data_IF_530318176499
#
_entry.id   IF_530318176499
#
_cell.length_a   1.000
_cell.length_b   1.000
_cell.length_c   1.000
_cell.angle_alpha   90.00
_cell.angle_beta   90.00
_cell.angle_gamma   90.00
#
_symmetry.space_group_name_H-M   'P 1'
#
loop_
_entity.id
_entity.type
_entity.pdbx_description
1 polymer ?
#
# COMPACT_ATOMS: atom_id res chain seq x y z
N UNK A 1 6.16 20.87 4.08
CA UNK A 1 5.80 19.91 2.99
C UNK A 1 5.93 18.55 3.80
N UNK A 2 4.73 17.90 3.39
CA UNK A 2 4.14 16.74 4.19
C UNK A 2 5.13 16.15 3.34
N UNK A 3 6.21 15.18 3.85
CA UNK A 3 6.75 14.17 3.67
C UNK A 3 5.87 12.63 3.19
N UNK A 4 5.12 12.10 2.77
CA UNK A 4 4.93 10.91 2.33
C UNK A 4 5.84 9.81 2.63
N UNK A 5 4.86 8.89 4.14
CA UNK A 5 6.05 8.35 4.08
C UNK A 5 5.61 6.94 4.14
N UNK A 6 5.75 6.36 3.09
CA UNK A 6 6.34 5.10 2.44
C UNK A 6 6.66 3.94 2.90
N UNK A 7 6.04 2.43 3.10
CA UNK A 7 7.24 1.54 3.28
C UNK A 7 8.34 1.18 3.41
N UNK A 8 9.57 1.16 4.15
CA UNK A 8 10.76 1.11 3.53
C UNK A 8 11.49 0.18 2.71
N UNK A 9 10.70 -0.97 2.16
CA UNK A 9 10.55 -1.94 1.40
C UNK A 9 9.80 -1.64 0.36
N UNK A 10 9.23 -0.53 -0.05
CA UNK A 10 8.45 0.09 -1.50
C UNK A 10 10.06 0.35 -2.10
N UNK A 11 10.14 -0.37 -3.28
CA UNK A 11 11.43 0.18 -4.39
C UNK A 11 10.94 1.54 -5.28
N UNK A 12 11.68 2.62 -5.42
CA UNK A 12 11.66 4.07 -5.67
C UNK A 12 10.54 3.86 -7.02
N UNK A 13 10.85 2.88 -7.64
CA UNK A 13 10.16 3.08 -9.31
C UNK A 13 8.77 2.46 -8.88
N UNK A 14 8.53 1.66 -7.77
CA UNK A 14 7.24 1.52 -7.63
C UNK A 14 6.30 2.76 -6.97
N UNK A 15 7.18 3.43 -5.82
CA UNK A 15 6.49 4.89 -5.49
C UNK A 15 6.19 5.93 -6.64
N UNK A 16 7.15 6.42 -7.74
CA UNK A 16 6.80 7.01 -8.58
C UNK A 16 5.78 6.44 -9.29
N UNK A 17 5.40 4.88 -9.60
CA UNK A 17 4.37 5.14 -10.40
C UNK A 17 2.96 4.71 -9.65
N UNK A 18 3.04 4.60 -8.39
CA UNK A 18 2.29 4.73 -7.18
C UNK A 18 1.68 6.42 -7.49
N UNK A 19 2.37 7.06 -7.32
CA UNK A 19 2.05 8.45 -7.30
C UNK A 19 1.70 9.03 -8.53
N UNK A 20 2.36 8.97 -9.79
CA UNK A 20 2.03 9.33 -11.16
C UNK A 20 0.16 8.51 -11.41
N UNK A 21 -0.10 7.14 -10.74
CA UNK A 21 -1.12 6.11 -11.16
C UNK A 21 -2.02 7.45 -9.99
N UNK A 22 -2.00 7.50 -8.91
CA UNK A 22 -2.63 8.00 -7.67
C UNK A 22 -3.19 9.84 -8.29
N UNK A 23 -1.90 10.29 -9.13
CA UNK A 23 -2.57 11.81 -9.40
C UNK A 23 -3.20 11.47 -10.45
N UNK A 24 -3.40 10.59 -11.55
CA UNK A 24 -3.96 10.43 -13.05
C UNK A 24 -5.22 10.15 -12.52
N UNK A 25 -5.87 9.24 -11.04
CA UNK A 25 -7.09 9.40 -11.13
C UNK A 25 -7.85 10.20 -9.98
N UNK A 26 -6.83 10.96 -9.46
CA UNK A 26 -7.49 12.36 -8.34
C UNK A 26 -7.18 11.64 -6.86
N UNK A 27 -6.54 10.65 -6.77
CA UNK A 27 -6.61 9.99 -5.09
C UNK A 27 -5.69 11.21 -4.02
N UNK A 28 -6.55 11.35 -3.21
CA UNK A 28 -5.72 12.29 -1.60
C UNK A 28 -4.73 11.65 -1.06
N UNK A 29 -3.96 12.30 -1.14
CA UNK A 29 -2.02 12.08 -0.49
C UNK A 29 -2.47 11.13 0.90
N UNK A 30 -3.43 11.06 1.47
CA UNK A 30 -3.26 10.64 2.71
C UNK A 30 -3.57 9.15 2.09
N UNK A 31 -4.63 8.84 1.23
CA UNK A 31 -5.56 7.30 0.73
C UNK A 31 -3.23 7.12 0.04
N UNK A 32 -2.83 7.55 -0.77
CA UNK A 32 -1.69 7.57 -1.16
C UNK A 32 -0.36 6.79 -0.69
N UNK A 33 -0.50 7.29 0.39
CA UNK A 33 0.17 6.98 1.73
C UNK A 33 -0.26 5.69 2.37
N UNK A 34 -0.99 5.45 2.25
CA UNK A 34 -1.92 3.83 2.90
C UNK A 34 -1.60 2.67 1.85
N UNK A 35 -2.00 3.33 0.75
CA UNK A 35 -1.11 2.30 -0.13
C UNK A 35 0.10 1.81 -0.48
N UNK A 36 1.01 2.83 -0.17
CA UNK A 36 1.97 3.13 -0.28
C UNK A 36 2.73 2.26 1.11
N UNK A 37 2.04 1.99 2.51
CA UNK A 37 2.09 1.22 3.16
C UNK A 37 2.65 -0.45 3.28
N UNK A 38 2.22 -0.84 2.31
CA UNK A 38 2.26 -2.28 1.42
C UNK A 38 2.72 -2.42 -0.33
N UNK A 39 3.48 -3.05 0.03
CA UNK A 39 4.27 -3.56 -2.02
C UNK A 39 3.08 -4.06 -2.78
N UNK A 40 2.49 -4.82 -1.87
CA UNK A 40 1.06 -5.53 -2.92
C UNK A 40 0.53 -4.94 -3.39
N UNK A 41 -0.31 -3.89 -2.05
CA UNK A 41 -1.25 -2.91 -2.11
C UNK A 41 -0.88 -2.07 -3.49
N UNK A 42 0.20 -1.71 -3.40
CA UNK A 42 0.85 -0.14 -4.29
C UNK A 42 0.86 -0.65 -5.68
N UNK A 43 1.58 -2.06 -5.74
CA UNK A 43 1.20 -2.68 -6.81
C UNK A 43 0.03 -3.10 -7.53
N UNK A 44 -0.82 -3.65 -6.94
CA UNK A 44 -1.86 -3.75 -7.28
C UNK A 44 -3.19 -2.83 -7.66
N UNK A 45 -2.82 -1.46 -6.62
CA UNK A 45 -3.43 -0.09 -7.44
C UNK A 45 -2.69 0.18 -8.92
N UNK A 46 -1.74 0.28 -8.65
CA UNK A 46 -0.87 0.41 -10.53
C UNK A 46 -1.57 -0.22 -11.55
N UNK A 47 -1.84 -1.63 -11.40
CA UNK A 47 -2.32 -2.59 -12.11
C UNK A 47 -3.56 -2.17 -12.32
N UNK A 48 -4.42 -1.80 -11.66
CA UNK A 48 -5.76 -1.56 -11.47
C UNK A 48 -5.93 -0.21 -12.77
N UNK A 49 -4.57 1.00 -12.05
CA UNK A 49 -5.41 2.01 -12.63
C UNK A 49 -4.45 2.26 -14.16
N UNK A 50 -4.01 0.99 -14.35
CA UNK A 50 -3.40 0.49 -16.20
C UNK A 50 -4.39 -0.12 -16.71
N UNK A 51 -5.24 -0.76 -15.65
CA UNK A 51 -6.34 -1.82 -16.70
C UNK A 51 -7.72 -0.88 -16.74
N UNK A 52 -7.94 0.54 -16.00
CA UNK A 52 -9.20 1.03 -16.26
C UNK A 52 -10.05 0.04 -14.64
N UNK A 53 -9.45 -0.40 -13.96
CA UNK A 53 -10.35 -1.16 -13.09
C UNK A 53 -10.22 -0.17 -11.52
N UNK A 54 -9.23 0.82 -11.42
CA UNK A 54 -8.95 1.32 -9.97
C UNK A 54 -10.56 2.02 -9.58
N UNK A 55 -11.41 2.51 -10.10
CA UNK A 55 -12.44 2.24 -9.16
C UNK A 55 -13.43 1.09 -8.61
N UNK A 56 -13.36 -0.40 -8.88
CA UNK A 56 -13.42 -1.46 -8.26
C UNK A 56 -12.78 -1.83 -7.21
N UNK A 57 -11.29 -1.13 -7.55
CA UNK A 57 -9.99 -1.77 -6.84
C UNK A 57 -10.52 -0.93 -5.25
N UNK A 58 -10.60 0.68 -5.74
CA UNK A 58 -10.70 1.50 -4.42
C UNK A 58 -11.35 1.69 -3.89
N UNK A 59 -12.75 0.88 -4.09
CA UNK A 59 -14.14 0.42 -3.76
C UNK A 59 -13.90 -1.25 -3.03
N UNK A 60 -13.12 -1.88 -3.33
CA UNK A 60 -12.38 -3.05 -2.60
C UNK A 60 -11.82 -2.80 -1.59
N UNK A 61 -11.36 -1.43 -1.10
CA UNK A 61 -9.94 -0.97 -0.23
C UNK A 61 -10.79 -0.99 0.96
N UNK A 62 -10.72 -1.51 2.61
CA UNK A 62 -10.78 -1.42 3.62
C UNK A 62 -9.96 -0.65 4.24
N UNK A 63 -10.52 0.93 3.58
CA UNK A 63 -9.57 1.66 4.12
C UNK A 63 -9.75 2.30 5.49
N UNK A 64 -11.07 2.14 6.39
CA UNK A 64 -10.90 2.09 7.67
C UNK A 64 -9.79 1.49 8.71
N UNK A 65 -9.76 0.05 7.81
CA UNK A 65 -8.56 -0.81 8.72
C UNK A 65 -7.05 -0.37 8.48
N UNK A 66 -6.59 0.45 6.99
CA UNK A 66 -5.49 0.82 6.95
C UNK A 66 -5.36 2.42 7.77
N UNK A 67 -6.56 2.93 7.53
CA UNK A 67 -6.40 4.21 9.05
C UNK A 67 -5.76 3.66 10.11
N UNK A 68 -6.61 2.72 10.61
CA UNK A 68 -6.70 2.01 12.09
C UNK A 68 -5.45 1.50 12.26
N UNK A 69 -4.60 0.80 11.45
CA UNK A 69 -3.35 0.48 11.09
C UNK A 69 -2.36 1.32 11.48
N UNK A 70 -2.47 2.93 10.41
CA UNK A 70 -1.27 3.63 10.85
C UNK A 70 -1.60 4.53 11.18
N UNK A 71 -2.59 4.58 12.54
CA UNK A 71 -3.22 5.44 13.70
C UNK A 71 -2.47 4.56 14.81
N UNK A 72 -3.06 3.43 14.72
CA UNK A 72 -2.75 2.50 16.27
C UNK A 72 -1.30 1.51 16.19
N UNK A 73 -0.34 1.70 15.21
CA UNK A 73 0.99 1.16 15.74
C UNK A 73 1.85 1.95 14.76
N UNK A 74 3.49 1.78 14.78
CA UNK A 74 4.24 1.89 14.04
C UNK A 74 4.59 0.54 12.93
N UNK A 75 4.59 0.72 11.67
CA UNK A 75 4.89 -0.40 10.89
C UNK A 75 4.84 -1.76 11.74
N UNK A 76 3.77 -2.16 11.79
CA UNK A 76 4.31 -4.07 12.13
C UNK A 76 3.34 -4.65 10.95
N UNK A 77 4.01 -5.52 10.06
CA UNK A 77 3.45 -6.01 8.97
C UNK A 77 2.26 -6.99 9.01
N UNK A 78 1.34 -7.37 8.38
CA UNK A 78 0.30 -8.51 8.76
C UNK A 78 0.46 -9.76 8.99
N UNK A 79 0.26 -10.50 9.89
CA UNK A 79 -0.39 -11.73 9.58
C UNK A 79 -1.46 -11.92 9.37
N UNK A 80 -1.53 -12.48 7.62
CA UNK A 80 -2.60 -11.70 6.85
C UNK A 80 -2.38 -13.13 5.76
N UNK A 81 -3.29 -13.59 5.05
CA UNK A 81 -3.21 -14.80 4.34
C UNK A 81 -2.31 -14.38 2.96
N UNK A 82 -1.82 -13.48 2.57
CA UNK A 82 -0.64 -13.15 1.89
C UNK A 82 0.52 -13.31 2.30
N UNK A 83 1.09 -13.43 3.65
CA UNK A 83 2.33 -14.15 4.19
C UNK A 83 2.26 -15.40 3.88
N UNK A 84 3.12 -15.55 2.62
CA UNK A 84 3.60 -16.90 2.35
C UNK A 84 4.94 -17.08 3.48
N UNK A 85 5.28 -18.23 3.90
CA UNK A 85 5.59 -18.86 5.16
C UNK A 85 7.13 -18.03 5.30
N UNK A 86 7.45 -17.08 6.11
CA UNK A 86 8.34 -16.61 6.92
C UNK A 86 9.57 -17.83 7.13
N UNK A 87 10.39 -17.97 6.38
CA UNK A 87 11.13 -19.74 6.39
C UNK A 87 12.04 -19.08 7.68
N UNK A 88 11.68 -18.72 8.40
CA UNK A 88 13.06 -18.12 9.68
C UNK A 88 12.52 -17.82 11.01
N UNK A 89 11.93 -18.84 11.63
CA UNK A 89 11.72 -18.82 12.90
C UNK A 89 12.05 -20.29 13.75
N UNK A 90 12.72 -20.90 12.87
CA UNK A 90 14.04 -22.15 13.45
C UNK A 90 14.89 -21.38 14.17
N UNK A 91 15.35 -21.57 15.68
CA UNK A 91 16.30 -21.58 15.77
C UNK A 91 16.68 -20.15 16.45
N UNK A 92 16.77 -19.90 17.76
CA UNK A 92 17.55 -19.65 18.45
C UNK A 92 16.63 -19.78 20.07
#
# INVERSE_FOLDING_TARGET
MMELAYAPSLPDGLIARLEEAARGVGLPLREIELLGQDRYLARAFVEAVRGGDHDVFLSGVDWDALYERLEGRGLEPPEGPFAGPSPDMAQA
#
